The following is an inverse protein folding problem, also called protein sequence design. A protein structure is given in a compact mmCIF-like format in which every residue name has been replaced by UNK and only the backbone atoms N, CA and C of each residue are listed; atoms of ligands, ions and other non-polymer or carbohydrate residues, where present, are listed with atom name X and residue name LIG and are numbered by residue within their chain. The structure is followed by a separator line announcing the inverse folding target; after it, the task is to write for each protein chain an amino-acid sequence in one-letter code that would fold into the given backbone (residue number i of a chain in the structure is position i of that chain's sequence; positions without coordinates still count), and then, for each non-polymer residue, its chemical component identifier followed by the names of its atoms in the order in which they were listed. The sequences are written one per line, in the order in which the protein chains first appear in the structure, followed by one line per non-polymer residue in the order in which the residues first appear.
data_IF_818404907767
#
_entry.id   IF_818404907767
#
_cell.length_a   1.000
_cell.length_b   1.000
_cell.length_c   1.000
_cell.angle_alpha   90.00
_cell.angle_beta   90.00
_cell.angle_gamma   90.00
#
_symmetry.space_group_name_H-M   'P 1'
#
loop_
_entity.id
_entity.type
_entity.pdbx_description
1 polymer ?
#
# COMPACT_ATOMS: atom_id res chain seq x y z
N UNK A 1 -11.09 -8.07 27.66
CA UNK A 1 -11.92 -7.96 26.37
C UNK A 1 -11.20 -6.86 25.50
N UNK A 2 -10.91 -5.65 26.13
CA UNK A 2 -10.49 -4.87 25.33
C UNK A 2 -8.97 -5.21 24.63
N UNK A 3 -8.20 -6.10 24.72
CA UNK A 3 -6.91 -6.23 24.51
C UNK A 3 -7.34 -6.89 22.80
N UNK A 4 -8.44 -7.49 22.63
CA UNK A 4 -8.90 -8.20 21.34
C UNK A 4 -9.13 -7.23 20.23
N UNK A 5 -9.39 -6.34 20.84
CA UNK A 5 -9.84 -4.92 19.81
C UNK A 5 -8.47 -4.25 19.10
N UNK A 6 -7.64 -3.97 20.30
CA UNK A 6 -6.23 -3.54 19.43
C UNK A 6 -5.62 -4.56 18.66
N UNK A 7 -5.31 -5.74 18.86
CA UNK A 7 -5.11 -6.37 17.68
C UNK A 7 -5.91 -7.07 16.45
N UNK A 8 -7.06 -7.25 16.54
CA UNK A 8 -7.94 -6.63 15.48
C UNK A 8 -7.63 -5.74 14.61
N UNK A 9 -7.53 -4.34 14.86
CA UNK A 9 -7.16 -3.39 13.85
C UNK A 9 -5.61 -3.29 13.61
N UNK A 10 -5.10 -4.33 13.91
CA UNK A 10 -3.19 -4.33 14.05
C UNK A 10 -3.44 -5.30 12.79
N UNK A 11 -3.97 -6.53 12.98
CA UNK A 11 -4.12 -7.22 11.83
C UNK A 11 -5.10 -7.16 10.66
N UNK A 12 -5.75 -6.00 10.86
CA UNK A 12 -6.68 -5.54 9.63
C UNK A 12 -5.31 -4.81 8.94
N UNK A 13 -4.81 -4.09 9.61
CA UNK A 13 -3.68 -2.90 8.66
C UNK A 13 -2.60 -3.83 8.28
N UNK A 14 -2.59 -5.22 8.72
CA UNK A 14 -1.46 -5.49 8.04
C UNK A 14 -2.10 -6.41 7.03
N UNK A 15 -3.07 -6.93 6.77
CA UNK A 15 -4.03 -7.08 5.92
C UNK A 15 -3.96 -6.06 4.48
N UNK A 16 -4.17 -4.75 5.27
CA UNK A 16 -4.49 -3.94 3.78
C UNK A 16 -2.99 -3.69 3.18
N UNK A 17 -1.44 -4.08 4.04
CA UNK A 17 -0.51 -3.86 3.29
C UNK A 17 0.03 -5.18 2.90
N UNK A 18 -0.69 -6.20 2.95
CA UNK A 18 -0.22 -7.51 2.03
C UNK A 18 -1.33 -6.85 1.27
N UNK A 19 -2.33 -6.41 0.77
CA UNK A 19 -3.08 -6.27 -0.61
C UNK A 19 -2.29 -5.32 -1.63
N UNK A 20 -1.71 -4.81 -0.96
CA UNK A 20 -0.38 -3.66 -2.30
C UNK A 20 -0.12 -4.58 -2.83
N UNK A 21 0.67 -5.80 -2.11
CA UNK A 21 1.09 -6.93 -2.95
C UNK A 21 0.69 -7.65 -3.98
N UNK A 22 -0.50 -7.99 -3.70
CA UNK A 22 -1.64 -8.23 -4.31
C UNK A 22 -2.21 -7.68 -5.45
N UNK A 23 -2.37 -6.48 -5.19
CA UNK A 23 -3.08 -5.75 -6.49
C UNK A 23 -2.40 -4.75 -6.89
N UNK A 24 -2.73 -3.98 -8.33
CA UNK A 24 -2.00 -3.13 -8.65
C UNK A 24 -2.36 -1.96 -8.35
N UNK A 25 -1.14 -0.48 -8.49
CA UNK A 25 -1.29 0.64 -7.29
C UNK A 25 -2.21 1.51 -8.71
N UNK A 26 -1.49 1.57 -9.94
CA UNK A 26 -2.66 2.31 -11.27
C UNK A 26 -2.56 1.56 -12.14
N UNK A 27 -3.62 1.68 -13.04
CA UNK A 27 -3.43 1.10 -14.53
C UNK A 27 -3.06 2.95 -15.40
N UNK A 28 -2.32 2.25 -16.67
CA UNK A 28 -2.10 3.56 -17.21
C UNK A 28 -2.46 2.91 -18.75
N UNK A 29 -3.57 4.01 -18.83
CA UNK A 29 -4.27 4.02 -20.45
C UNK A 29 -3.62 4.76 -21.63
N UNK A 30 -3.02 4.37 -22.30
CA UNK A 30 -2.41 4.59 -23.84
C UNK A 30 -3.21 4.00 -25.13
N UNK A 31 -3.29 5.47 -25.29
CA UNK A 31 -4.04 5.43 -26.81
C UNK A 31 -3.01 5.82 -27.89
N UNK A 32 -2.24 4.75 -28.33
CA UNK A 32 -1.32 5.23 -29.69
C UNK A 32 -2.34 5.29 -30.69
N UNK A 33 -2.19 7.04 -31.16
CA UNK A 33 -2.94 7.23 -32.27
C UNK A 33 -2.91 7.06 -33.75
N UNK A 34 -1.27 6.46 -33.99
CA UNK A 34 -0.93 6.00 -34.91
C UNK A 34 -1.76 4.14 -35.43
N UNK A 35 -1.82 3.74 -34.54
CA UNK A 35 -2.32 2.21 -34.80
C UNK A 35 -3.58 1.30 -34.28
N UNK A 36 -4.21 2.30 -33.58
CA UNK A 36 -5.60 2.06 -33.04
C UNK A 36 -5.30 0.72 -31.97
N UNK A 37 -4.27 0.58 -30.99
CA UNK A 37 -3.87 0.05 -30.44
C UNK A 37 -4.00 0.46 -29.27
N UNK A 38 -4.28 -0.24 -28.15
CA UNK A 38 -4.62 0.39 -26.76
C UNK A 38 -3.66 -0.64 -26.01
N UNK A 39 -2.52 0.25 -25.12
CA UNK A 39 -1.48 -0.29 -24.55
C UNK A 39 -1.99 0.03 -23.28
N UNK A 40 -1.88 -0.86 -22.53
CA UNK A 40 -2.32 -1.23 -20.85
C UNK A 40 -0.61 -1.16 -20.15
N UNK A 41 -0.69 -0.33 -19.04
CA UNK A 41 0.43 -0.25 -18.20
C UNK A 41 0.22 -0.27 -16.90
N UNK A 42 0.37 -1.76 -16.19
CA UNK A 42 0.18 -1.41 -14.71
C UNK A 42 1.57 -1.31 -13.57
N UNK A 43 1.16 -0.43 -12.80
CA UNK A 43 2.21 -0.16 -11.42
C UNK A 43 1.80 -1.63 -10.63
N UNK A 44 2.81 -2.26 -10.54
CA UNK A 44 2.56 -3.14 -9.18
C UNK A 44 4.04 -3.41 -8.39
N UNK A 45 3.62 -3.45 -7.35
CA UNK A 45 4.69 -3.32 -6.08
C UNK A 45 5.61 -4.74 -6.32
N UNK A 46 5.30 -6.31 -6.64
CA UNK A 46 6.04 -6.88 -7.33
C UNK A 46 6.50 -7.17 -8.22
N UNK A 47 6.43 -6.02 -9.13
CA UNK A 47 6.60 -5.92 -11.12
C UNK A 47 5.72 -8.07 -11.62
N UNK A 48 5.02 -8.33 -10.89
CA UNK A 48 4.39 -9.17 -12.06
C UNK A 48 3.38 -9.17 -12.67
N UNK A 49 4.00 -8.32 -13.91
CA UNK A 49 2.48 -8.38 -14.67
C UNK A 49 2.15 -9.95 -15.19
N UNK A 50 1.28 -9.84 -14.73
CA UNK A 50 0.54 -11.57 -15.00
C UNK A 50 -0.91 -11.44 -15.88
N UNK A 51 -0.22 -10.91 -17.06
CA UNK A 51 -1.62 -10.66 -18.11
C UNK A 51 -2.40 -11.33 -17.78
N UNK A 52 -2.12 -12.56 -18.10
CA UNK A 52 -3.52 -13.84 -18.06
C UNK A 52 -4.53 -13.83 -17.45
N UNK A 53 -4.40 -13.73 -15.52
CA UNK A 53 -5.56 -13.43 -14.63
C UNK A 53 -6.32 -12.24 -14.70
N UNK A 54 -5.45 -10.94 -15.15
CA UNK A 54 -6.27 -9.58 -15.49
C UNK A 54 -7.43 -9.70 -16.80
N UNK A 55 -7.02 -10.32 -17.60
CA UNK A 55 -7.56 -10.28 -19.10
C UNK A 55 -9.04 -11.24 -18.80
N UNK A 56 -8.63 -12.51 -17.92
CA UNK A 56 -9.58 -13.37 -17.54
C UNK A 56 -10.75 -12.51 -16.98
N UNK A 57 -10.37 -11.70 -16.07
CA UNK A 57 -10.81 -11.06 -15.29
C UNK A 57 -12.21 -9.83 -15.82
N UNK A 58 -11.51 -9.45 -16.52
CA UNK A 58 -11.84 -7.99 -17.82
C UNK A 58 -12.44 -8.38 -18.77
N UNK A 59 -12.03 -9.11 -19.66
CA UNK A 59 -13.16 -9.71 -20.54
C UNK A 59 -12.50 -9.24 -21.80
N UNK A 60 -11.61 -8.60 -21.67
CA UNK A 60 -10.86 -7.69 -23.03
C UNK A 60 -9.67 -8.20 -24.07
N UNK A 61 -10.60 -7.49 -25.61
CA UNK A 61 -9.34 -7.85 -26.40
C UNK A 61 -8.35 -7.84 -25.68
N UNK A 62 -7.32 -8.79 -27.15
CA UNK A 62 -5.63 -8.65 -27.55
C UNK A 62 -5.20 -7.07 -27.14
N UNK A 63 -5.03 -7.05 -26.03
CA UNK A 63 -4.38 -4.97 -25.65
C UNK A 63 -2.74 -5.37 -25.28
N UNK A 64 -1.72 -5.31 -26.09
CA UNK A 64 -0.24 -4.97 -25.80
C UNK A 64 0.12 -4.59 -24.49
N UNK A 65 0.16 -5.57 -23.12
CA UNK A 65 0.64 -5.60 -22.12
C UNK A 65 2.38 -4.81 -21.90
N UNK A 66 2.34 -3.83 -21.73
CA UNK A 66 3.97 -3.23 -21.40
C UNK A 66 4.47 -3.31 -19.55
N UNK A 67 5.09 -4.50 -19.60
CA UNK A 67 5.82 -4.54 -18.37
C UNK A 67 6.39 -3.56 -17.74
N UNK A 68 6.67 -3.91 -16.59
CA UNK A 68 7.50 -2.47 -15.78
C UNK A 68 8.34 -3.35 -15.74
N UNK A 69 9.12 -4.36 -15.68
CA UNK A 69 10.60 -4.67 -16.20
C UNK A 69 10.87 -4.14 -17.12
N UNK A 70 10.22 -3.88 -18.65
CA UNK A 70 11.05 -3.44 -19.85
C UNK A 70 11.38 -1.90 -19.78
N UNK A 71 10.69 -1.44 -18.72
CA UNK A 71 10.73 -0.06 -18.65
C UNK A 71 12.27 0.38 -17.86
N UNK A 72 12.86 -0.66 -17.31
CA UNK A 72 14.06 -0.46 -16.25
C UNK A 72 13.63 0.36 -15.07
N UNK A 73 12.31 0.68 -15.08
CA UNK A 73 11.80 1.14 -13.74
C UNK A 73 12.10 -0.03 -12.63
N UNK A 74 12.45 1.38 -11.20
CA UNK A 74 12.45 0.33 -10.47
C UNK A 74 11.67 0.93 -9.17
N UNK A 75 10.90 -0.17 -8.22
CA UNK A 75 10.22 -0.01 -7.64
C UNK A 75 10.46 -0.41 -6.34
N UNK A 76 11.62 -1.07 -6.29
CA UNK A 76 12.15 -1.44 -4.58
C UNK A 76 11.67 -0.93 -3.90
N UNK A 77 11.99 0.34 -3.66
CA UNK A 77 12.22 0.87 -2.35
C UNK A 77 10.78 1.43 -1.87
N UNK A 78 9.61 1.20 -2.70
CA UNK A 78 8.57 1.07 -2.29
C UNK A 78 7.74 0.30 -1.55
N UNK A 79 8.33 -1.06 -2.28
CA UNK A 79 8.09 -2.73 -1.66
C UNK A 79 8.79 -2.86 -0.55
N UNK A 80 10.01 -2.89 -0.42
CA UNK A 80 10.60 -2.52 1.22
C UNK A 80 9.65 -1.74 2.33
N UNK A 81 9.35 -0.32 1.86
CA UNK A 81 8.66 -0.01 2.59
C UNK A 81 7.47 -0.50 3.27
N UNK A 82 6.86 -1.07 2.16
CA UNK A 82 5.71 -1.50 2.55
C UNK A 82 5.56 -2.90 3.26
N UNK A 83 6.91 -3.70 2.76
CA UNK A 83 6.38 -5.11 3.44
C UNK A 83 7.21 -4.40 5.12
N UNK A 84 8.12 -3.24 5.23
CA UNK A 84 8.42 -2.76 6.24
C UNK A 84 7.29 -2.71 7.40
N UNK A 85 6.50 -1.54 6.84
CA UNK A 85 5.00 -1.18 7.18
C UNK A 85 4.44 -2.37 7.94
N UNK A 86 4.20 -3.50 6.94
CA UNK A 86 2.92 -4.62 7.38
C UNK A 86 3.74 -5.53 8.21
N UNK A 87 5.13 -5.36 8.37
CA UNK A 87 5.78 -6.49 9.48
C UNK A 87 5.94 -6.20 10.88
N UNK A 88 5.87 -3.94 10.59
CA UNK A 88 6.21 -3.71 12.05
C UNK A 88 4.60 -4.07 12.58
N UNK A 89 3.40 -3.96 11.90
CA UNK A 89 1.97 -3.96 12.14
C UNK A 89 2.01 -5.56 12.72
N UNK A 90 2.51 -6.29 12.46
CA UNK A 90 2.77 -7.81 13.23
C UNK A 90 3.27 -7.57 14.03
N UNK A 91 4.45 -7.54 14.71
CA UNK A 91 5.63 -7.39 15.64
C UNK A 91 4.54 -6.36 16.47
N UNK A 92 4.07 -5.29 16.30
CA UNK A 92 3.02 -4.37 17.42
C UNK A 92 2.08 -5.33 18.27
N UNK A 93 1.84 -6.79 17.35
CA UNK A 93 0.67 -7.87 17.91
C UNK A 93 1.22 -8.57 18.73
N UNK A 94 2.40 -8.95 18.63
CA UNK A 94 3.42 -9.61 19.74
C UNK A 94 3.78 -9.14 20.89
N UNK A 95 4.16 -7.51 20.75
CA UNK A 95 4.54 -6.02 21.95
C UNK A 95 3.25 -6.07 23.16
N UNK A 96 1.97 -6.77 22.98
CA UNK A 96 1.43 -6.57 23.29
C UNK A 96 1.38 -6.70 25.12
N UNK A 97 2.32 -7.31 25.81
CA UNK A 97 2.76 -7.57 27.09
C UNK A 97 3.55 -6.08 27.64
N UNK A 98 4.03 -5.12 26.87
CA UNK A 98 4.70 -4.15 27.01
C UNK A 98 4.06 -2.86 26.31
N UNK A 99 3.05 -2.49 27.31
CA UNK A 99 1.86 -1.02 26.45
C UNK A 99 2.77 -0.33 26.25
N UNK A 100 3.51 0.66 26.51
CA UNK A 100 4.46 1.78 26.11
C UNK A 100 4.84 1.26 25.38
N UNK A 101 6.02 0.55 25.15
CA UNK A 101 6.76 -0.08 24.02
C UNK A 101 5.85 -0.17 22.63
N UNK A 102 4.77 -0.75 22.32
CA UNK A 102 3.84 -1.08 21.84
C UNK A 102 3.41 0.19 21.16
N UNK A 103 2.52 1.12 22.03
CA UNK A 103 2.42 2.48 21.61
C UNK A 103 3.35 3.16 20.51
N UNK A 104 4.92 3.01 21.59
CA UNK A 104 5.91 3.38 20.60
C UNK A 104 6.01 3.16 19.09
N UNK A 105 6.01 2.00 19.06
CA UNK A 105 5.91 0.78 17.97
C UNK A 105 5.08 1.26 16.85
N UNK A 106 3.70 1.47 17.54
CA UNK A 106 2.90 1.66 16.51
C UNK A 106 2.64 3.05 15.85
N UNK A 107 3.67 3.93 16.86
CA UNK A 107 3.47 5.37 16.20
C UNK A 107 4.48 5.66 15.14
N UNK A 108 5.59 4.79 15.36
CA UNK A 108 6.58 4.70 14.52
C UNK A 108 6.14 4.10 13.16
N UNK A 109 5.54 3.15 13.30
CA UNK A 109 4.66 2.35 11.77
C UNK A 109 3.77 3.40 11.29
N UNK A 110 2.76 4.04 12.02
CA UNK A 110 2.23 5.02 11.29
C UNK A 110 3.29 5.89 10.58
N UNK A 111 4.27 6.35 10.99
CA UNK A 111 4.77 7.56 10.50
C UNK A 111 5.39 6.91 9.32
N UNK A 112 6.32 5.52 9.40
CA UNK A 112 6.67 4.75 7.91
C UNK A 112 5.15 4.78 6.66
N UNK A 113 4.10 4.28 7.38
CA UNK A 113 2.89 4.37 6.41
C UNK A 113 2.92 5.42 5.64
N UNK A 114 2.61 6.61 6.64
CA UNK A 114 2.37 8.44 6.03
C UNK A 114 3.94 8.57 5.11
N UNK A 115 5.14 8.05 5.42
CA UNK A 115 6.01 8.24 4.52
C UNK A 115 6.40 7.40 2.96
N UNK A 116 5.63 6.33 3.34
CA UNK A 116 5.18 5.10 2.32
C UNK A 116 4.30 5.44 1.13
N UNK A 117 3.10 6.02 2.17
CA UNK A 117 1.90 6.51 1.01
C UNK A 117 2.40 7.69 0.33
N UNK A 118 3.49 8.76 0.74
CA UNK A 118 4.11 10.16 0.31
C UNK A 118 5.26 9.60 -1.10
N UNK A 119 5.73 8.23 -0.48
CA UNK A 119 6.82 8.15 -1.89
C UNK A 119 5.76 7.31 -2.62
N UNK A 120 4.79 6.41 -2.35
CA UNK A 120 3.87 6.00 -3.54
C UNK A 120 3.46 6.86 -4.33
N UNK A 121 2.98 7.86 -4.28
CA UNK A 121 2.17 8.83 -4.81
C UNK A 121 2.78 9.84 -5.54
N UNK A 122 4.10 10.40 -4.97
CA UNK A 122 4.66 11.63 -5.87
C UNK A 122 5.86 11.26 -5.44
N UNK A 123 6.63 9.91 -6.10
CA UNK A 123 7.75 9.64 -5.93
C UNK A 123 7.33 8.32 -7.31
N UNK A 124 6.71 7.13 -7.01
CA UNK A 124 6.92 6.00 -7.98
C UNK A 124 5.36 6.25 -8.75
N UNK A 125 4.54 6.83 -8.46
CA UNK A 125 3.46 7.07 -10.14
C UNK A 125 3.69 7.92 -10.82
N UNK A 126 4.24 9.03 -10.27
CA UNK A 126 4.98 10.39 -11.31
C UNK A 126 6.61 9.44 -11.63
N UNK A 127 7.29 9.44 -11.28
CA UNK A 127 8.60 8.43 -11.66
C UNK A 127 7.70 7.71 -13.22
N UNK A 128 7.14 6.40 -12.43
CA UNK A 128 6.58 5.52 -13.28
C UNK A 128 5.91 6.49 -15.11
N UNK A 129 4.94 7.07 -14.29
CA UNK A 129 3.99 8.27 -15.83
C UNK A 129 5.10 8.90 -16.32
N UNK A 130 6.15 9.32 -15.95
CA UNK A 130 7.51 9.99 -16.70
C UNK A 130 7.94 8.94 -17.72
N UNK A 131 8.40 7.84 -17.06
CA UNK A 131 9.10 6.85 -17.84
C UNK A 131 8.67 6.48 -18.85
N UNK A 132 7.40 6.18 -18.98
CA UNK A 132 6.05 5.50 -20.01
C UNK A 132 5.77 6.72 -21.41
N UNK A 133 5.93 8.41 -20.71
CA UNK A 133 5.41 9.09 -21.67
C UNK A 133 6.97 9.47 -22.79
N UNK A 134 7.68 8.89 -21.82
CA UNK A 134 9.33 9.28 -22.05
C UNK A 134 9.65 8.13 -23.50
N UNK A 135 9.55 6.99 -23.36
CA UNK A 135 9.62 5.92 -24.28
C UNK A 135 8.27 5.21 -25.24
N UNK A 136 7.06 5.80 -24.76
CA UNK A 136 6.58 6.11 -25.70
C UNK A 136 5.89 7.20 -26.76
N UNK A 137 6.88 8.04 -26.26
CA UNK A 137 6.87 9.92 -26.79
C UNK A 137 5.33 10.39 -27.07
N UNK A 138 4.58 10.01 -26.00
CA UNK A 138 3.35 10.55 -25.56
C UNK A 138 3.41 12.07 -24.45
N UNK A 139 2.57 13.09 -24.94
CA UNK A 139 2.27 13.72 -23.75
C UNK A 139 1.12 13.86 -23.06
N UNK A 140 0.32 13.00 -22.62
CA UNK A 140 -0.45 12.88 -22.00
C UNK A 140 -0.86 10.84 -21.38
N UNK A 141 -1.51 10.73 -20.41
CA UNK A 141 -1.70 9.44 -19.84
C UNK A 141 -2.58 9.76 -19.40
N UNK A 142 -3.77 8.75 -19.01
CA UNK A 142 -4.98 8.50 -18.57
C UNK A 142 -4.16 7.58 -17.45
N UNK A 143 -4.54 8.07 -15.88
CA UNK A 143 -4.41 6.77 -15.24
C UNK A 143 -5.53 6.37 -14.20
N UNK A 144 -6.13 5.46 -14.03
CA UNK A 144 -7.03 4.42 -13.02
C UNK A 144 -6.41 3.88 -11.89
N UNK A 145 -6.63 4.41 -10.84
CA UNK A 145 -6.54 4.06 -9.53
C UNK A 145 -7.10 2.76 -8.85
N UNK A 146 -6.05 1.63 -8.38
CA UNK A 146 -6.54 0.63 -8.27
C UNK A 146 -6.99 0.12 -6.48
N UNK A 147 -7.09 -0.76 -6.07
CA UNK A 147 -7.56 -1.28 -4.87
C UNK A 147 -6.11 -0.86 -3.76
N UNK A 148 -4.97 -1.12 -4.51
CA UNK A 148 -3.42 -1.00 -4.20
C UNK A 148 -2.77 0.02 -3.80
N UNK A 149 -3.56 1.03 -4.42
CA UNK A 149 -3.28 2.76 -3.85
C UNK A 149 -4.49 2.84 -2.96
N UNK A 150 -4.81 2.26 -2.27
CA UNK A 150 -6.51 3.41 -1.62
C UNK A 150 -5.76 2.39 0.18
N UNK A 151 -5.45 0.97 -0.40
CA UNK A 151 -5.63 0.06 0.71
C UNK A 151 -4.07 0.32 1.97
N UNK A 152 -3.13 1.40 1.23
CA UNK A 152 -2.16 2.07 2.49
C UNK A 152 -3.28 3.15 3.25
N UNK A 153 -3.30 3.91 2.67
CA UNK A 153 -4.74 4.66 3.01
C UNK A 153 -5.60 4.58 4.13
N UNK A 154 -6.21 3.39 3.51
CA UNK A 154 -6.99 2.35 4.60
C UNK A 154 -6.29 2.24 6.02
N UNK A 155 -5.19 1.62 5.86
CA UNK A 155 -4.22 1.27 6.78
C UNK A 155 -3.43 2.25 7.88
N UNK A 156 -3.71 3.56 7.53
CA UNK A 156 -3.41 4.90 8.29
C UNK A 156 -4.42 4.97 9.26
N UNK A 157 -5.81 5.04 8.69
CA UNK A 157 -6.55 4.99 9.61
C UNK A 157 -6.81 4.06 10.81
N UNK A 158 -6.75 2.51 10.23
CA UNK A 158 -6.73 1.28 11.27
C UNK A 158 -5.74 1.58 12.11
N UNK A 159 -4.13 2.24 12.08
CA UNK A 159 -3.01 2.41 13.23
C UNK A 159 -3.58 3.74 13.62
N UNK A 160 -4.16 4.49 13.23
CA UNK A 160 -5.00 5.68 14.49
C UNK A 160 -5.64 5.11 15.50
N UNK A 161 -6.71 4.35 14.76
CA UNK A 161 -7.62 3.42 15.68
C UNK A 161 -7.01 2.58 16.70
N UNK A 162 -5.95 2.06 16.41
CA UNK A 162 -5.23 0.97 16.95
C UNK A 162 -4.53 1.96 18.10
N UNK A 163 -3.90 2.94 17.95
CA UNK A 163 -2.87 3.64 18.42
C UNK A 163 -4.08 4.23 19.82
N UNK A 164 -5.35 4.74 19.41
CA UNK A 164 -6.40 5.16 20.42
C UNK A 164 -6.67 4.00 21.10
N UNK A 165 -7.27 2.99 20.81
CA UNK A 165 -7.87 1.74 21.50
C UNK A 165 -6.29 1.70 22.76
N UNK A 166 -5.20 1.12 22.14
CA UNK A 166 -4.18 1.09 22.87
C UNK A 166 -3.60 2.66 24.21
N UNK A 167 -3.93 3.49 23.91
CA UNK A 167 -4.44 4.68 24.79
C UNK A 167 -5.31 4.67 25.72
N UNK A 168 -6.23 4.75 25.17
CA UNK A 168 -7.82 4.24 26.19
C UNK A 168 -7.54 3.14 27.13
N UNK A 169 -6.68 2.60 26.44
CA UNK A 169 -6.55 0.83 27.77
C UNK A 169 -5.86 1.29 28.38
N UNK A 170 -4.59 1.59 28.66
CA UNK A 170 -3.57 2.46 29.22
C UNK A 170 -4.11 2.86 30.31
N UNK A 171 -5.01 4.24 30.08
CA UNK A 171 -5.48 5.19 31.04
C UNK A 171 -6.05 4.05 31.96
N UNK A 172 -7.29 3.72 31.35
CA UNK A 172 -7.77 2.37 32.22
C UNK A 172 -6.80 2.03 33.58
N UNK A 173 -6.03 1.37 33.21
CA UNK A 173 -4.93 0.74 34.20
C UNK A 173 -4.72 1.49 34.81
N UNK A 174 -4.20 2.52 34.40
CA UNK A 174 -3.43 3.57 35.27
C UNK A 174 -4.52 4.04 36.35
N UNK A 175 -5.35 4.10 36.00
CA UNK A 175 -6.90 4.70 36.71
C UNK A 175 -6.97 3.77 38.24
N UNK A 176 -6.50 2.59 37.25
CA UNK A 176 -6.74 1.76 38.69
C UNK A 176 -6.12 1.28 39.61
N UNK A 177 -4.63 1.52 39.28
CA UNK A 177 -3.27 1.53 39.71
C UNK A 177 -3.24 2.67 40.97
N UNK A 178 -4.24 3.56 40.55
CA UNK A 178 -4.33 4.85 41.52
C UNK A 178 -5.37 4.64 42.81
N UNK A 179 -6.35 3.85 42.29
CA UNK A 179 -7.35 3.29 43.46
C UNK A 179 -6.81 2.22 44.33
N UNK A 180 -5.69 2.14 44.55
CA UNK A 180 -5.34 0.53 45.15
C UNK A 180 -3.92 0.94 46.12
#
# INVERSE_FOLDING_TARGET
MIQRIQSFWLVLAACCMALCFMFPVAQYHLDLTDTAQQVEAHLDLLAKGNPEMMNQLLGGEATVEYSQRDSGFQIWPAMVLAALVGAASLVCIFLYHNRVRQMRVVAITFLLNVIYVFLLFFWAVDAYSKNLMQYFHMNDLQVTWYVGAYAPIVSIVLLVLAHRAIKRDEAKVRAADRLR
#
